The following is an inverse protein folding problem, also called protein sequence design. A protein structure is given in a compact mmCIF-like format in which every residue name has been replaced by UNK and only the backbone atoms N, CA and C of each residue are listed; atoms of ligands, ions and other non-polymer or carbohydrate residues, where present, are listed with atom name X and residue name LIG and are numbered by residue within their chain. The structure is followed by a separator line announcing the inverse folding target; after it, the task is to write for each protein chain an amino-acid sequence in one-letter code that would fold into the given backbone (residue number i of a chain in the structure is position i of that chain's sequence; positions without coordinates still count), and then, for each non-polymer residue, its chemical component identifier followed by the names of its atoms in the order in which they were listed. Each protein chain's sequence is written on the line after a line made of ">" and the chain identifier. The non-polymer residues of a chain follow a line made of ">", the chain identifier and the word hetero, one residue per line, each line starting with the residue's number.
data_IF_288366653218
#
_entry.id   IF_288366653218
#
_cell.length_a   1.000
_cell.length_b   1.000
_cell.length_c   1.000
_cell.angle_alpha   90.00
_cell.angle_beta   90.00
_cell.angle_gamma   90.00
#
_symmetry.space_group_name_H-M   'P 1'
#
loop_
_entity.id
_entity.type
_entity.pdbx_description
1 polymer ?
#
# COMPACT_ATOMS: atom_id res chain seq x y z
N UNK A 1 17.81 -27.93 31.06
CA UNK A 1 18.66 -27.12 29.85
C UNK A 1 17.05 -26.67 28.83
N UNK A 2 17.04 -25.40 28.59
CA UNK A 2 16.09 -25.08 27.69
C UNK A 2 17.24 -25.36 26.51
N UNK A 3 16.43 -25.51 24.97
CA UNK A 3 16.93 -25.74 23.94
C UNK A 3 16.98 -24.43 23.36
N UNK A 4 18.47 -23.72 22.97
CA UNK A 4 18.54 -22.27 22.07
C UNK A 4 18.05 -22.93 20.51
N UNK A 5 17.24 -22.47 20.46
CA UNK A 5 17.06 -22.68 18.88
C UNK A 5 17.56 -21.24 18.31
N UNK A 6 18.96 -21.99 17.65
CA UNK A 6 19.49 -21.43 16.70
C UNK A 6 18.42 -21.31 15.47
N UNK A 7 17.98 -19.37 15.69
CA UNK A 7 17.60 -18.91 14.49
C UNK A 7 18.25 -18.84 13.27
N UNK A 8 18.43 -19.80 12.20
CA UNK A 8 19.55 -20.27 10.89
C UNK A 8 19.22 -19.57 10.20
N UNK A 9 18.45 -18.16 10.13
CA UNK A 9 18.03 -17.92 9.09
C UNK A 9 18.09 -16.18 8.77
N UNK A 10 17.57 -15.69 7.72
CA UNK A 10 16.89 -13.86 7.84
C UNK A 10 16.15 -13.90 7.74
N UNK A 11 15.75 -12.50 8.87
CA UNK A 11 14.13 -12.47 9.00
C UNK A 11 13.78 -11.54 8.30
N UNK A 12 12.18 -11.03 7.86
CA UNK A 12 11.97 -10.38 7.29
C UNK A 12 12.30 -9.24 7.15
N UNK A 13 12.85 -8.24 8.05
CA UNK A 13 13.82 -6.96 8.22
C UNK A 13 15.27 -7.61 7.40
N UNK A 14 15.62 -8.73 6.67
CA UNK A 14 16.88 -8.64 6.85
C UNK A 14 17.12 -9.09 5.13
N UNK A 15 17.60 -9.59 3.89
CA UNK A 15 17.86 -9.96 2.89
C UNK A 15 19.02 -11.05 3.03
N UNK A 16 18.79 -12.20 1.86
CA UNK A 16 20.51 -12.41 1.47
C UNK A 16 21.48 -11.91 0.39
N UNK A 17 22.55 -11.91 1.05
CA UNK A 17 23.34 -11.76 0.00
C UNK A 17 24.06 -12.60 -0.93
N UNK A 18 24.29 -12.34 -2.33
CA UNK A 18 25.37 -13.42 -2.90
C UNK A 18 26.87 -14.33 -2.03
N UNK A 19 26.94 -15.27 -2.16
CA UNK A 19 28.31 -15.81 -1.85
C UNK A 19 29.13 -15.04 -2.21
N UNK A 20 28.94 -14.90 -4.24
CA UNK A 20 30.15 -14.20 -4.79
C UNK A 20 29.65 -13.09 -5.50
N UNK A 21 30.47 -12.23 -5.30
CA UNK A 21 30.25 -10.68 -5.88
C UNK A 21 30.96 -9.85 -6.60
N UNK A 22 30.94 -9.11 -7.49
CA UNK A 22 32.12 -8.45 -7.79
C UNK A 22 32.71 -7.34 -7.22
N UNK A 23 33.71 -6.79 -7.03
CA UNK A 23 34.36 -5.58 -5.99
C UNK A 23 34.03 -4.83 -6.77
N UNK A 24 33.96 -3.13 -5.67
CA UNK A 24 33.53 -2.16 -5.69
C UNK A 24 32.19 -2.05 -6.54
N UNK A 25 31.53 -3.04 -6.26
CA UNK A 25 29.77 -2.49 -6.10
C UNK A 25 28.97 -2.14 -4.83
N UNK A 26 28.33 -1.75 -4.97
CA UNK A 26 27.19 -1.52 -3.92
C UNK A 26 25.95 -2.42 -3.81
N UNK A 27 25.57 -3.86 -3.18
CA UNK A 27 24.75 -5.04 -2.99
C UNK A 27 23.70 -4.44 -2.17
N UNK A 28 22.30 -4.40 -2.45
CA UNK A 28 20.94 -4.46 -1.57
C UNK A 28 20.70 -5.86 -1.64
N UNK A 29 20.53 -6.19 -0.36
CA UNK A 29 19.61 -7.41 -0.09
C UNK A 29 18.05 -7.50 -0.86
N UNK A 30 17.43 -8.06 -2.15
CA UNK A 30 16.35 -8.10 -1.55
C UNK A 30 15.71 -8.36 -0.80
N UNK A 31 13.94 -7.79 -0.85
CA UNK A 31 13.13 -8.33 0.25
C UNK A 31 13.05 -9.57 -0.12
N UNK A 32 12.26 -10.17 0.80
CA UNK A 32 12.08 -11.92 0.87
C UNK A 32 11.14 -12.38 0.59
N UNK A 33 10.02 -11.49 1.44
CA UNK A 33 8.70 -12.46 1.58
C UNK A 33 7.85 -10.85 1.37
N UNK A 34 6.97 -11.06 0.95
CA UNK A 34 5.29 -10.18 1.47
C UNK A 34 5.02 -9.94 2.64
N UNK A 35 5.49 -11.11 3.52
CA UNK A 35 4.87 -11.46 4.95
C UNK A 35 6.12 -11.42 5.69
N UNK A 36 5.36 -10.62 7.16
CA UNK A 36 4.68 -10.19 7.53
C UNK A 36 4.22 -8.36 6.70
N UNK A 37 3.21 -8.28 6.52
CA UNK A 37 2.28 -6.95 6.06
C UNK A 37 1.59 -6.40 6.90
N UNK A 38 1.81 -5.20 6.92
CA UNK A 38 0.68 -4.10 7.85
C UNK A 38 -0.67 -4.11 7.49
N UNK A 39 -2.05 -4.05 8.41
CA UNK A 39 -2.95 -3.99 7.68
C UNK A 39 -3.30 -2.63 7.10
N UNK A 40 -4.06 -2.50 5.56
CA UNK A 40 -4.39 -1.49 4.20
C UNK A 40 -4.21 0.03 5.08
N UNK A 41 -4.86 0.62 6.27
CA UNK A 41 -5.16 1.60 6.71
C UNK A 41 -3.77 1.83 7.80
N UNK A 42 -2.77 1.12 8.07
CA UNK A 42 -1.70 1.46 9.02
C UNK A 42 -0.33 1.46 7.93
N UNK A 43 -0.62 0.88 6.38
CA UNK A 43 0.16 0.84 5.83
C UNK A 43 0.17 2.21 4.70
N UNK A 44 -1.27 2.67 4.70
CA UNK A 44 -1.26 4.20 4.12
C UNK A 44 -0.15 5.18 5.26
N UNK A 45 -1.10 4.70 6.40
CA UNK A 45 -0.03 5.70 7.77
C UNK A 45 1.22 5.68 8.15
N UNK A 46 1.83 4.43 7.89
CA UNK A 46 3.06 4.34 7.84
C UNK A 46 4.13 4.68 6.43
N UNK A 47 3.22 4.84 5.55
CA UNK A 47 3.68 4.59 3.95
C UNK A 47 4.62 3.73 3.80
N UNK A 48 4.42 2.48 4.19
CA UNK A 48 5.10 0.81 3.38
C UNK A 48 4.05 0.17 4.02
N UNK A 49 3.82 -0.98 2.99
CA UNK A 49 3.07 -2.28 3.35
C UNK A 49 4.02 -3.24 4.56
N UNK A 50 5.10 -3.11 4.19
CA UNK A 50 5.72 -3.91 4.55
C UNK A 50 6.69 -3.62 5.85
N UNK A 51 6.74 -3.93 7.35
CA UNK A 51 7.40 -3.88 8.32
C UNK A 51 8.82 -3.88 8.50
N UNK A 52 9.52 -4.92 7.02
CA UNK A 52 11.02 -4.92 7.02
C UNK A 52 11.18 -3.95 6.25
N UNK A 53 10.44 -2.90 5.83
CA UNK A 53 10.84 -1.97 4.63
C UNK A 53 10.31 -0.32 5.76
N UNK A 54 9.61 -0.38 6.84
CA UNK A 54 9.39 0.86 7.63
C UNK A 54 10.22 1.17 8.71
N UNK A 55 11.46 2.10 7.79
CA UNK A 55 12.74 2.88 8.30
C UNK A 55 12.57 4.08 8.55
N UNK A 56 12.18 4.30 9.91
CA UNK A 56 11.97 5.67 10.19
C UNK A 56 13.20 6.74 10.25
N UNK A 57 12.97 7.82 9.90
CA UNK A 57 13.75 8.73 9.71
C UNK A 57 13.86 9.60 10.96
N UNK A 58 15.09 9.49 11.78
CA UNK A 58 15.57 9.88 12.84
C UNK A 58 14.86 9.57 14.06
N UNK A 59 14.15 8.18 13.83
CA UNK A 59 12.85 7.57 15.11
C UNK A 59 11.89 8.36 15.00
N UNK A 60 11.48 9.26 13.86
CA UNK A 60 9.74 9.97 13.90
C UNK A 60 9.41 8.69 12.83
N UNK A 61 8.00 8.03 13.27
CA UNK A 61 7.21 7.50 12.41
C UNK A 61 6.20 7.95 12.17
N UNK A 62 5.60 7.76 11.04
CA UNK A 62 4.33 8.49 10.85
C UNK A 62 3.11 7.53 11.18
N UNK A 63 2.45 8.98 12.08
CA UNK A 63 1.50 8.44 12.75
C UNK A 63 0.56 9.54 12.43
N UNK A 64 -0.35 9.18 11.56
CA UNK A 64 -1.46 9.61 10.71
C UNK A 64 -2.79 9.03 10.87
N UNK A 65 -3.59 9.83 12.23
CA UNK A 65 -4.53 8.87 12.59
C UNK A 65 -5.23 10.21 11.82
N UNK A 66 -5.54 10.35 10.46
CA UNK A 66 -7.15 10.30 10.17
C UNK A 66 -8.22 9.60 10.88
N UNK A 67 -9.32 10.80 10.51
CA UNK A 67 -10.69 10.02 10.80
C UNK A 67 -10.79 9.02 9.28
N UNK A 68 -11.38 8.07 10.09
CA UNK A 68 -11.76 6.67 8.56
C UNK A 68 -12.81 7.37 7.67
N UNK A 69 -12.31 7.78 6.38
CA UNK A 69 -13.39 7.93 5.88
C UNK A 69 -13.43 7.04 4.26
N UNK A 70 -14.90 6.88 3.91
CA UNK A 70 -14.96 6.52 2.71
C UNK A 70 -13.56 6.27 1.87
N UNK A 71 -13.00 7.66 1.45
CA UNK A 71 -12.47 7.96 0.88
C UNK A 71 -10.74 7.60 0.78
N UNK A 72 -10.66 7.76 2.78
CA UNK A 72 -9.48 7.53 2.90
C UNK A 72 -9.23 5.45 2.84
N UNK A 73 -10.02 4.52 3.05
CA UNK A 73 -10.26 3.47 2.57
C UNK A 73 -10.08 3.29 1.16
N UNK A 74 -10.22 3.62 0.31
CA UNK A 74 -10.42 3.43 -0.81
C UNK A 74 -8.86 3.95 -1.29
N UNK A 75 -8.10 5.21 -0.52
CA UNK A 75 -6.93 5.20 -0.77
C UNK A 75 -5.72 4.45 -0.21
N UNK A 76 -6.55 3.86 0.51
CA UNK A 76 -5.79 2.70 1.51
C UNK A 76 -5.40 0.97 0.67
N UNK A 77 -6.92 1.22 0.12
CA UNK A 77 -6.38 -0.08 -0.86
C UNK A 77 -5.86 -0.47 -1.69
N UNK A 78 -6.29 1.38 -2.71
CA UNK A 78 -5.05 1.97 -4.05
C UNK A 78 -3.47 1.82 -3.44
N UNK A 79 -2.92 1.94 -2.10
CA UNK A 79 -1.70 1.87 -1.97
C UNK A 79 -1.48 0.70 -1.46
N UNK A 80 -2.15 -0.27 -1.48
CA UNK A 80 -1.98 -1.08 -1.08
C UNK A 80 -1.43 -2.61 -2.47
N UNK A 81 -2.53 -1.71 -3.19
CA UNK A 81 -2.19 -2.38 -4.61
C UNK A 81 -1.21 -1.82 -5.38
N UNK A 82 -0.66 -0.58 -4.86
CA UNK A 82 0.79 -0.45 -5.63
C UNK A 82 1.54 -1.20 -4.79
N UNK A 83 2.28 -1.03 -3.35
CA UNK A 83 2.78 -1.75 -3.00
C UNK A 83 3.42 -3.16 -3.57
N UNK A 84 2.17 -3.90 -3.36
CA UNK A 84 2.14 -5.16 -3.82
C UNK A 84 2.93 -5.43 -5.35
N UNK A 85 1.97 -4.46 -6.33
CA UNK A 85 2.39 -4.48 -7.74
C UNK A 85 4.23 -4.20 -7.56
N UNK A 86 4.88 -3.34 -6.55
CA UNK A 86 6.24 -3.25 -6.90
C UNK A 86 6.67 -4.27 -6.62
N UNK A 87 6.12 -4.83 -5.24
CA UNK A 87 6.95 -6.03 -4.56
C UNK A 87 7.01 -7.19 -5.91
N UNK A 88 5.82 -7.52 -6.69
CA UNK A 88 5.75 -8.45 -7.50
C UNK A 88 6.44 -8.06 -8.73
N UNK A 89 6.85 -6.85 -9.09
CA UNK A 89 7.98 -6.67 -10.22
C UNK A 89 9.38 -7.30 -9.77
N UNK A 90 9.60 -7.93 -8.85
CA UNK A 90 10.55 -8.36 -8.01
C UNK A 90 10.82 -9.81 -8.39
N UNK A 91 9.57 -10.38 -7.63
CA UNK A 91 9.03 -11.43 -7.18
C UNK A 91 7.59 -11.90 -8.46
N UNK A 92 7.94 -12.42 -9.28
CA UNK A 92 6.78 -12.16 -10.20
C UNK A 92 6.08 -14.00 -10.44
N UNK A 93 6.86 -14.94 -9.77
CA UNK A 93 6.45 -15.98 -9.16
C UNK A 93 5.82 -16.68 -8.42
N UNK A 94 5.48 -15.43 -6.90
CA UNK A 94 5.25 -15.38 -5.66
C UNK A 94 3.44 -15.76 -6.04
N UNK A 95 3.01 -16.56 -6.33
CA UNK A 95 1.45 -16.86 -6.67
C UNK A 95 0.90 -16.45 -5.24
N UNK A 96 1.62 -16.29 -3.91
CA UNK A 96 0.69 -15.44 -3.19
C UNK A 96 0.39 -14.07 -2.60
N UNK A 97 1.24 -13.53 -2.94
CA UNK A 97 1.47 -12.54 -2.96
C UNK A 97 0.87 -11.84 -4.53
N UNK A 98 0.48 -12.28 -5.11
CA UNK A 98 -0.09 -12.16 -6.53
C UNK A 98 -1.51 -12.66 -6.51
N UNK A 99 -1.82 -13.59 -6.04
CA UNK A 99 -3.77 -13.87 -4.91
C UNK A 99 -3.63 -12.56 -4.52
N UNK A 100 -2.93 -12.37 -3.68
CA UNK A 100 -3.40 -10.78 -2.86
C UNK A 100 -3.72 -9.44 -3.49
N UNK A 101 -3.03 -9.70 -4.10
CA UNK A 101 -3.08 -8.44 -5.30
C UNK A 101 -4.22 -8.50 -5.88
N UNK A 102 -4.40 -9.57 -6.67
CA UNK A 102 -5.71 -9.58 -7.46
C UNK A 102 -7.09 -9.44 -6.52
N UNK A 103 -6.99 -9.74 -5.25
CA UNK A 103 -7.98 -9.38 -4.15
C UNK A 103 -8.07 -8.13 -4.02
N UNK A 104 -6.56 -7.22 -3.48
CA UNK A 104 -7.09 -6.13 -3.59
C UNK A 104 -7.41 -5.08 -4.16
N UNK A 105 -7.53 -5.49 -6.04
CA UNK A 105 -7.58 -4.39 -7.42
C UNK A 105 -9.23 -4.90 -7.20
N UNK A 106 -9.79 -5.85 -6.91
CA UNK A 106 -11.27 -6.37 -6.72
C UNK A 106 -11.74 -5.29 -5.80
N UNK A 107 -11.35 -5.39 -4.40
CA UNK A 107 -12.14 -4.14 -3.66
C UNK A 107 -11.83 -2.93 -4.14
N UNK A 108 -10.30 -2.44 -4.72
CA UNK A 108 -9.98 -1.28 -5.14
C UNK A 108 -11.52 -0.64 -6.28
N UNK A 109 -11.30 -1.90 -7.48
CA UNK A 109 -12.88 -1.43 -8.23
C UNK A 109 -14.14 -1.37 -8.04
N UNK A 110 -14.36 -2.76 -6.86
CA UNK A 110 -15.58 -1.90 -6.38
C UNK A 110 -15.94 -0.81 -5.22
N UNK A 111 -15.27 -0.33 -4.80
CA UNK A 111 -14.84 0.50 -3.49
C UNK A 111 -14.74 1.86 -3.96
N UNK A 112 -14.03 2.01 -5.34
CA UNK A 112 -13.91 3.27 -6.55
C UNK A 112 -15.46 3.08 -7.25
N UNK A 113 -15.96 2.17 -7.30
CA UNK A 113 -17.53 2.14 -8.42
C UNK A 113 -18.82 2.83 -7.16
N UNK A 114 -18.83 2.41 -6.12
CA UNK A 114 -19.76 2.64 -5.03
C UNK A 114 -19.37 4.34 -4.73
N UNK A 115 -17.73 4.62 -4.47
CA UNK A 115 -17.41 5.81 -4.35
C UNK A 115 -17.92 6.92 -5.50
N UNK A 116 -17.55 6.75 -6.49
CA UNK A 116 -17.94 7.96 -7.76
C UNK A 116 -19.34 7.69 -7.84
N UNK A 117 -20.31 7.04 -7.73
CA UNK A 117 -21.48 6.74 -7.86
C UNK A 117 -22.33 7.93 -7.03
N UNK A 118 -21.45 7.55 -6.18
CA UNK A 118 -21.63 8.63 -4.07
C UNK A 118 -21.47 9.74 -4.44
N UNK A 119 -19.99 10.19 -5.06
CA UNK A 119 -19.39 11.64 -4.31
C UNK A 119 -18.90 12.24 -5.36
N UNK A 120 -19.39 11.39 -6.65
CA UNK A 120 -18.66 11.85 -8.14
C UNK A 120 -17.50 11.18 -8.58
N UNK A 121 -16.45 11.65 -9.67
CA UNK A 121 -15.51 11.15 -10.01
C UNK A 121 -14.64 11.58 -9.38
N UNK A 122 -13.70 10.33 -9.66
CA UNK A 122 -12.31 10.55 -8.92
C UNK A 122 -11.00 11.17 -10.12
N UNK A 123 -10.92 10.23 -11.26
CA UNK A 123 -10.45 10.45 -12.07
C UNK A 123 -11.70 10.94 -13.88
N UNK A 124 -10.74 11.60 -14.32
CA UNK A 124 -11.62 12.04 -15.61
C UNK A 124 -12.18 10.63 -16.14
N UNK A 125 -11.84 9.66 -16.63
CA UNK A 125 -11.92 8.38 -16.75
C UNK A 125 -13.48 7.86 -16.81
N UNK A 126 -13.65 8.30 -15.13
CA UNK A 126 -14.87 7.90 -14.29
C UNK A 126 -16.41 8.92 -14.85
N UNK A 127 -16.13 9.77 -15.98
CA UNK A 127 -16.87 10.39 -16.77
C UNK A 127 -17.37 9.70 -18.45
N UNK A 128 -17.04 8.57 -19.00
CA UNK A 128 -17.13 7.46 -19.67
C UNK A 128 -18.32 7.54 -19.97
N UNK A 129 -19.54 7.53 -18.78
CA UNK A 129 -20.65 7.17 -18.57
C UNK A 129 -21.41 8.10 -18.09
N UNK A 130 -20.78 9.04 -18.03
CA UNK A 130 -21.68 10.64 -17.28
C UNK A 130 -22.32 11.20 -18.87
N UNK A 131 -23.36 12.07 -18.05
CA UNK A 131 -24.69 12.74 -18.92
C UNK A 131 -23.94 14.21 -19.06
N UNK A 132 -23.58 14.66 -18.57
CA UNK A 132 -22.37 16.23 -18.36
C UNK A 132 -21.15 16.32 -17.86
N UNK A 133 -20.62 17.26 -18.45
CA UNK A 133 -18.77 17.51 -17.88
C UNK A 133 -19.09 17.39 -15.87
N UNK A 134 -19.50 16.54 -14.96
CA UNK A 134 -19.48 16.47 -13.82
C UNK A 134 -17.87 16.93 -12.83
N UNK A 135 -17.22 16.65 -13.76
CA UNK A 135 -15.69 17.09 -13.26
C UNK A 135 -15.35 18.21 -12.50
N UNK A 136 -16.10 19.87 -12.76
CA UNK A 136 -16.14 20.50 -12.39
C UNK A 136 -16.73 21.05 -11.03
N UNK A 137 -17.78 20.03 -11.14
CA UNK A 137 -18.64 20.21 -9.59
C UNK A 137 -17.80 20.21 -8.27
N UNK A 138 -18.07 20.89 -7.49
CA UNK A 138 -17.82 21.26 -5.81
C UNK A 138 -19.14 20.53 -5.33
N UNK A 139 -18.77 20.32 -3.97
CA UNK A 139 -17.06 20.22 -3.45
C UNK A 139 -16.30 19.10 -3.79
N UNK A 140 -15.00 18.77 -4.21
CA UNK A 140 -14.23 18.31 -4.64
C UNK A 140 -13.71 17.09 -3.16
N UNK A 141 -13.59 16.09 -3.18
CA UNK A 141 -13.09 15.23 -2.00
C UNK A 141 -12.33 15.84 -1.24
N UNK A 142 -10.91 16.20 -1.73
CA UNK A 142 -10.62 17.28 -0.92
C UNK A 142 -10.08 18.40 -0.25
N UNK A 143 -11.74 19.10 -0.80
CA UNK A 143 -12.15 20.54 -0.36
C UNK A 143 -12.22 20.03 1.19
N UNK A 144 -11.75 20.53 1.98
CA UNK A 144 -11.76 20.52 3.42
C UNK A 144 -12.72 21.82 3.62
N UNK A 145 -14.26 21.13 3.53
CA UNK A 145 -14.70 21.98 4.01
C UNK A 145 -15.00 22.72 5.76
N UNK A 146 -15.02 23.73 5.99
CA UNK A 146 -14.55 23.77 7.39
C UNK A 146 -15.99 24.13 7.95
N UNK A 147 -16.93 23.67 7.92
CA UNK A 147 -18.58 23.94 7.98
C UNK A 147 -19.21 23.11 8.17
N UNK A 148 -18.69 21.69 7.87
CA UNK A 148 -20.11 20.67 8.14
C UNK A 148 -19.92 19.63 9.01
N UNK A 149 -19.18 19.65 10.19
CA UNK A 149 -19.07 18.96 11.25
C UNK A 149 -19.69 19.75 12.63
N UNK A 150 -20.90 19.08 12.50
CA UNK A 150 -21.46 19.35 13.97
C UNK A 150 -22.43 18.56 14.67
#
# INVERSE_FOLDING_TARGET
>A
MKKMDTQTGCTYKQGVLPECAPLALSQIPPQQSSEPAYQTGEALSRGTLFPGLDLPFKNIVNQMPAETTELRELMALDFVTAELGLYLDTHSEDAQAFATFQSFLKLYDEGKKEYVARFGPLCRSDLISAKSYTWLNDPWPWDYVSAKEG
#
